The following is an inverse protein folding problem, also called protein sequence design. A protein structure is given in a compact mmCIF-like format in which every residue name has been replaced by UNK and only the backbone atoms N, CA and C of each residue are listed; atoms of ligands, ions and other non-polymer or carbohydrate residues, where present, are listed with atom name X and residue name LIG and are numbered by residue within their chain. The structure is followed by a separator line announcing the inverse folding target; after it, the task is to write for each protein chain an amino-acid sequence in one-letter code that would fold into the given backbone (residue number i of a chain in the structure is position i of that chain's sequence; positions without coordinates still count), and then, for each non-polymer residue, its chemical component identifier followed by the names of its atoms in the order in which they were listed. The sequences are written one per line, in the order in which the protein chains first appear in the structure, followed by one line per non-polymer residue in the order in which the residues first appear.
data_IF_694815914123
#
_entry.id   IF_694815914123
#
_cell.length_a   1.000
_cell.length_b   1.000
_cell.length_c   1.000
_cell.angle_alpha   90.00
_cell.angle_beta   90.00
_cell.angle_gamma   90.00
#
_symmetry.space_group_name_H-M   'P 1'
#
loop_
_entity.id
_entity.type
_entity.pdbx_description
1 polymer ?
#
# COMPACT_ATOMS: atom_id res chain seq x y z
N UNK A 1 -9.10 15.39 25.23
CA UNK A 1 -8.25 14.98 24.63
C UNK A 1 -8.50 14.19 23.92
N UNK A 2 -8.25 14.43 23.95
CA UNK A 2 -7.74 13.70 23.14
C UNK A 2 -6.82 13.15 22.79
N UNK A 3 -6.52 13.72 22.96
CA UNK A 3 -6.00 12.58 22.63
C UNK A 3 -5.81 12.24 21.66
N UNK A 4 -5.70 11.90 21.73
CA UNK A 4 -5.73 11.25 21.09
C UNK A 4 -4.93 10.85 20.07
N UNK A 5 -5.47 10.40 19.90
CA UNK A 5 -5.05 10.46 18.88
C UNK A 5 -4.53 9.98 17.98
N UNK A 6 -4.50 9.58 18.18
CA UNK A 6 -3.28 9.60 17.59
C UNK A 6 -3.89 8.73 16.34
N UNK A 7 -2.66 8.41 16.03
CA UNK A 7 -2.84 7.27 14.81
C UNK A 7 -3.68 6.12 14.88
N UNK A 8 -4.81 6.09 14.24
CA UNK A 8 -5.43 5.43 14.12
C UNK A 8 -5.02 3.61 13.91
N UNK A 9 -4.43 3.81 12.83
CA UNK A 9 -3.67 2.34 12.35
C UNK A 9 -2.18 2.81 12.80
N UNK A 10 -2.14 1.04 12.36
CA UNK A 10 -0.43 1.06 12.86
C UNK A 10 0.41 0.69 11.54
N UNK A 11 1.76 0.56 11.32
CA UNK A 11 2.29 0.37 10.03
C UNK A 11 3.19 -0.95 10.49
N UNK A 12 2.65 -1.00 9.31
CA UNK A 12 3.69 -2.28 9.20
C UNK A 12 5.09 -2.71 8.03
N UNK A 13 6.18 -2.76 8.40
CA UNK A 13 6.82 -2.95 7.11
C UNK A 13 6.91 -4.38 6.53
N UNK A 14 6.89 -4.08 5.09
CA UNK A 14 6.32 -5.51 3.93
C UNK A 14 7.08 -5.07 2.74
N UNK A 15 6.81 -5.96 2.04
CA UNK A 15 8.11 -6.16 1.01
C UNK A 15 6.94 -7.22 -0.37
N UNK A 16 5.99 -6.49 -0.70
CA UNK A 16 5.82 -7.16 -1.63
C UNK A 16 5.15 -6.52 -3.25
N UNK A 17 5.58 -7.71 -4.49
CA UNK A 17 5.70 -6.59 -5.69
C UNK A 17 3.99 -6.33 -5.92
N UNK A 18 3.98 -5.33 -6.50
CA UNK A 18 2.08 -4.93 -6.50
C UNK A 18 2.28 -4.28 -7.64
N UNK A 19 0.95 -4.35 -8.23
CA UNK A 19 0.61 -3.14 -9.66
C UNK A 19 -0.69 -2.45 -8.97
N UNK A 20 -0.14 -0.98 -9.91
CA UNK A 20 -0.83 -0.07 -9.05
C UNK A 20 -1.20 0.78 -10.86
N UNK A 21 -2.84 0.07 -10.73
CA UNK A 21 -3.36 0.51 -12.02
C UNK A 21 -4.27 2.01 -11.54
N UNK A 22 -3.80 2.84 -12.24
CA UNK A 22 -4.41 4.19 -12.54
C UNK A 22 -4.88 4.53 -14.07
N UNK A 23 -5.39 5.65 -14.19
CA UNK A 23 -6.33 6.01 -15.41
C UNK A 23 -5.30 6.00 -16.90
N UNK A 24 -5.81 4.87 -17.43
CA UNK A 24 -5.08 4.38 -18.86
C UNK A 24 -3.78 4.12 -18.69
N UNK A 25 -2.85 3.75 -17.17
CA UNK A 25 -1.74 2.93 -17.29
C UNK A 25 -1.96 2.11 -15.77
N UNK A 26 -0.85 0.99 -15.93
CA UNK A 26 -0.98 0.35 -15.74
C UNK A 26 1.09 -0.27 -14.82
N UNK A 27 1.12 0.05 -13.75
CA UNK A 27 2.65 0.28 -13.57
C UNK A 27 3.20 -0.96 -12.21
N UNK A 28 4.36 -1.67 -12.59
CA UNK A 28 4.62 -2.18 -10.99
C UNK A 28 4.97 -1.58 -10.19
N UNK A 29 4.99 -1.92 -9.16
CA UNK A 29 5.98 -1.67 -7.74
C UNK A 29 5.78 -1.91 -6.81
N UNK A 30 6.73 -2.13 -5.58
CA UNK A 30 7.20 -2.78 -4.93
C UNK A 30 6.39 -2.11 -3.39
N UNK A 31 5.20 -2.97 -2.45
CA UNK A 31 4.80 -2.43 -1.53
C UNK A 31 5.40 -2.77 -0.24
N UNK A 32 6.34 -1.60 0.58
CA UNK A 32 7.07 -1.56 1.45
C UNK A 32 6.18 -1.79 2.86
N UNK A 33 5.10 -0.67 2.96
CA UNK A 33 4.72 -0.36 3.97
C UNK A 33 3.11 -0.48 4.00
N UNK A 34 2.56 -1.12 4.56
CA UNK A 34 0.76 -1.68 4.71
C UNK A 34 0.13 -0.94 5.93
N UNK A 35 -0.77 -0.47 5.98
CA UNK A 35 -1.20 -0.31 7.35
C UNK A 35 -3.23 -0.81 6.99
N UNK A 36 -3.98 -0.90 8.12
CA UNK A 36 -5.41 -0.59 7.71
C UNK A 36 -5.66 0.05 7.00
N UNK A 37 -5.17 1.02 6.71
CA UNK A 37 -5.85 2.77 6.01
C UNK A 37 -4.92 2.55 4.69
N UNK A 38 -4.04 2.45 4.49
CA UNK A 38 -3.08 2.69 3.74
C UNK A 38 -2.19 1.87 3.44
N UNK A 39 -1.21 2.12 1.91
CA UNK A 39 0.26 1.56 2.00
C UNK A 39 1.08 2.69 1.12
N UNK A 40 2.43 2.16 1.15
CA UNK A 40 3.79 2.78 0.74
C UNK A 40 4.44 1.67 -0.37
N UNK A 41 4.13 2.47 -1.75
CA UNK A 41 4.59 1.79 -2.63
C UNK A 41 6.05 2.64 -3.16
N UNK A 42 7.12 1.57 -3.47
CA UNK A 42 8.23 2.27 -4.07
C UNK A 42 8.58 1.82 -5.41
N UNK A 43 9.41 2.15 -6.00
CA UNK A 43 9.67 2.29 -7.32
C UNK A 43 8.67 2.71 -8.33
N UNK A 44 7.97 3.85 -7.60
CA UNK A 44 6.91 4.25 -8.64
C UNK A 44 7.49 5.15 -9.73
N UNK A 45 7.08 5.58 -10.68
CA UNK A 45 8.10 6.44 -11.41
C UNK A 45 7.59 7.84 -11.46
N UNK A 46 8.39 8.60 -11.16
CA UNK A 46 8.23 10.34 -11.44
C UNK A 46 7.18 10.49 -11.79
N UNK A 47 6.19 11.68 -11.30
CA UNK A 47 5.54 12.22 -12.38
C UNK A 47 3.77 11.43 -12.80
N UNK A 48 4.03 10.01 -12.71
CA UNK A 48 3.07 9.74 -12.99
C UNK A 48 1.69 9.83 -12.00
N UNK A 49 1.84 10.48 -10.64
CA UNK A 49 0.88 9.96 -10.31
C UNK A 49 0.19 11.49 -9.33
N UNK A 50 -0.79 12.16 -9.40
CA UNK A 50 -1.17 13.10 -8.90
C UNK A 50 -2.07 13.16 -7.39
N UNK A 51 -1.89 13.75 -6.86
CA UNK A 51 -2.29 13.78 -5.49
C UNK A 51 -4.55 13.76 -5.86
N UNK A 52 -4.59 12.91 -4.80
CA UNK A 52 -6.28 12.62 -5.25
C UNK A 52 -6.37 11.85 -6.53
N UNK A 53 -5.59 11.45 -7.23
CA UNK A 53 -5.76 10.34 -8.45
C UNK A 53 -6.23 9.25 -7.62
N UNK A 54 -7.63 8.53 -8.10
CA UNK A 54 -7.91 7.36 -7.90
C UNK A 54 -6.68 5.82 -8.94
N UNK A 55 -6.35 5.33 -8.19
CA UNK A 55 -6.05 3.98 -8.24
C UNK A 55 -6.25 2.52 -8.01
N UNK A 56 -5.78 2.09 -8.17
CA UNK A 56 -6.28 0.63 -7.50
C UNK A 56 -5.02 -0.22 -7.46
N UNK A 57 -4.60 -1.03 -6.48
CA UNK A 57 -3.94 -1.58 -5.51
C UNK A 57 -3.98 -3.03 -6.25
N UNK A 58 -3.66 -3.42 -7.11
CA UNK A 58 -3.34 -4.99 -7.64
C UNK A 58 -2.88 -5.94 -6.83
N UNK A 59 -3.00 -6.60 -5.87
CA UNK A 59 -2.16 -7.58 -5.18
C UNK A 59 -1.66 -9.29 -5.51
N UNK A 60 -2.59 -9.79 -6.28
CA UNK A 60 -2.54 -10.76 -7.10
C UNK A 60 -3.77 -10.38 -8.50
N UNK A 61 -3.65 -11.73 -8.98
CA UNK A 61 -4.83 -11.56 -9.77
C UNK A 61 -6.63 -11.48 -8.99
N UNK A 62 -6.52 -12.00 -7.73
CA UNK A 62 -8.33 -11.96 -7.14
C UNK A 62 -7.51 -10.78 -6.12
N UNK A 63 -7.23 -9.97 -5.93
CA UNK A 63 -6.87 -9.02 -4.76
C UNK A 63 -6.80 -7.37 -5.52
N UNK A 64 -8.10 -6.85 -5.31
CA UNK A 64 -7.70 -5.56 -5.81
C UNK A 64 -8.18 -4.42 -4.86
N UNK A 65 -7.58 -3.14 -4.30
CA UNK A 65 -8.36 -2.97 -3.32
C UNK A 65 -7.89 -1.11 -4.04
N UNK A 66 -9.10 -0.48 -4.22
CA UNK A 66 -9.03 0.85 -4.41
C UNK A 66 -8.80 1.96 -3.35
N UNK A 67 -7.85 2.91 -4.31
CA UNK A 67 -7.42 3.64 -3.24
C UNK A 67 -7.28 5.43 -4.12
N UNK A 68 -6.73 6.07 -3.10
CA UNK A 68 -6.48 7.58 -3.84
C UNK A 68 -5.00 7.87 -3.53
N UNK A 69 -4.19 8.55 -4.13
CA UNK A 69 -2.82 8.58 -4.24
C UNK A 69 -2.80 9.74 -2.78
N UNK A 70 -1.96 9.89 -2.00
CA UNK A 70 -1.80 10.92 -0.61
C UNK A 70 -0.61 11.62 -0.90
N UNK A 71 0.28 11.41 -1.93
CA UNK A 71 1.51 12.07 -2.25
C UNK A 71 1.76 10.90 -2.71
N UNK A 72 3.34 11.51 -3.89
CA UNK A 72 4.21 10.89 -4.37
C UNK A 72 5.05 11.78 -4.64
N UNK A 73 6.36 10.83 -4.07
CA UNK A 73 7.81 11.59 -4.81
C UNK A 73 8.66 11.61 -4.06
N UNK A 74 9.90 11.50 -4.96
CA UNK A 74 11.40 10.63 -4.56
C UNK A 74 11.17 8.92 -5.12
N UNK A 75 10.33 8.76 -5.98
CA UNK A 75 10.30 7.14 -6.27
C UNK A 75 9.44 6.31 -5.65
N UNK A 76 8.78 7.02 -4.69
CA UNK A 76 7.28 6.71 -3.81
C UNK A 76 5.97 7.62 -3.59
N UNK A 77 5.26 6.50 -3.65
CA UNK A 77 3.91 7.04 -3.49
C UNK A 77 3.21 6.54 -2.13
N UNK A 78 2.38 7.16 -1.76
CA UNK A 78 1.39 6.97 -0.52
C UNK A 78 0.12 6.52 -1.38
N UNK A 79 -0.68 5.46 -0.45
CA UNK A 79 -1.95 5.49 -0.67
C UNK A 79 -2.78 5.30 0.31
N UNK A 80 -4.13 5.40 0.09
CA UNK A 80 -5.19 5.83 0.68
C UNK A 80 -6.77 4.78 0.54
N UNK A 81 -6.24 3.84 1.34
CA UNK A 81 -7.26 2.58 0.99
C UNK A 81 -9.02 3.57 0.85
N UNK A 82 -9.47 3.81 -0.22
CA UNK A 82 -11.18 3.86 -0.29
C UNK A 82 -11.95 3.23 0.86
N UNK A 83 -11.16 2.09 1.74
CA UNK A 83 -12.03 1.66 3.08
C UNK A 83 -11.04 1.33 3.57
N UNK A 84 -11.02 1.37 4.64
CA UNK A 84 -10.36 1.23 5.61
C UNK A 84 -10.06 -0.80 5.89
N UNK A 85 -8.71 -1.18 6.13
CA UNK A 85 -9.41 -3.07 5.79
C UNK A 85 -9.64 -2.80 7.56
N UNK A 86 -10.63 -3.98 7.20
CA UNK A 86 -10.93 -4.84 8.29
C UNK A 86 -9.67 -5.51 9.00
N UNK A 87 -9.22 -5.73 10.23
CA UNK A 87 -8.36 -6.77 10.86
C UNK A 87 -7.91 -7.84 10.52
N UNK A 88 -9.22 -8.57 9.79
CA UNK A 88 -8.79 -10.15 9.18
C UNK A 88 -8.46 -9.79 8.15
N UNK A 89 -8.86 -8.55 7.61
CA UNK A 89 -8.05 -8.30 6.00
C UNK A 89 -6.33 -7.96 6.20
N UNK A 90 -6.76 -7.23 7.43
CA UNK A 90 -5.13 -6.86 7.48
C UNK A 90 -4.12 -8.11 7.63
N UNK A 91 -4.57 -8.48 8.83
CA UNK A 91 -3.44 -9.67 9.08
C UNK A 91 -3.57 -10.63 7.79
N UNK A 92 -4.58 -10.93 6.84
CA UNK A 92 -3.93 -12.00 5.63
C UNK A 92 -2.84 -11.58 4.55
N UNK A 93 -3.08 -9.97 4.65
CA UNK A 93 -2.35 -9.62 3.51
C UNK A 93 -1.30 -8.91 4.16
N UNK A 94 -0.80 -9.27 5.75
CA UNK A 94 0.61 -9.24 5.85
C UNK A 94 1.22 -10.66 6.69
N UNK A 95 0.21 -11.56 6.01
CA UNK A 95 0.95 -13.00 6.08
C UNK A 95 1.43 -13.11 4.46
N UNK A 96 0.74 -12.77 3.35
CA UNK A 96 1.09 -12.84 2.50
C UNK A 96 2.19 -11.52 2.24
N UNK A 97 2.43 -10.93 2.54
CA UNK A 97 3.39 -9.60 2.07
C UNK A 97 4.35 -9.65 3.17
N UNK A 98 4.54 -10.58 3.77
CA UNK A 98 5.86 -10.57 4.62
C UNK A 98 7.03 -10.92 3.85
N UNK A 99 8.15 -10.45 4.06
CA UNK A 99 10.16 -10.29 3.07
C UNK A 99 10.15 -11.89 3.56
N UNK A 100 10.24 -12.65 2.45
CA UNK A 100 10.26 -13.95 2.57
C UNK A 100 12.32 -14.19 3.16
N UNK A 101 12.86 -13.26 3.31
CA UNK A 101 14.50 -13.59 3.86
C UNK A 101 14.02 -14.10 5.59
N UNK A 102 12.74 -13.30 6.09
CA UNK A 102 12.56 -13.61 7.63
C UNK A 102 12.92 -14.83 7.83
N UNK A 103 12.09 -15.77 6.72
CA UNK A 103 12.76 -17.00 7.15
C UNK A 103 13.58 -17.74 6.65
N UNK A 104 14.63 -16.73 5.52
CA UNK A 104 16.31 -17.37 5.41
C UNK A 104 17.27 -16.54 6.37
N UNK A 105 16.59 -15.94 7.15
CA UNK A 105 17.86 -15.12 8.23
C UNK A 105 18.09 -16.37 9.12
N UNK A 106 17.15 -18.05 9.00
CA UNK A 106 17.17 -18.98 10.09
C UNK A 106 18.60 -19.98 9.83
#
# INVERSE_FOLDING_TARGET
MSVLVIRASKRFAVRRPVTLHGPGKKRDGLMIELSSEGCRISNAERGLYAIDQEVTLQLDEAEHIPGRVRWAHDGFVGIKFARALRQTELGQLLQTSRAPEYSLAC
#
